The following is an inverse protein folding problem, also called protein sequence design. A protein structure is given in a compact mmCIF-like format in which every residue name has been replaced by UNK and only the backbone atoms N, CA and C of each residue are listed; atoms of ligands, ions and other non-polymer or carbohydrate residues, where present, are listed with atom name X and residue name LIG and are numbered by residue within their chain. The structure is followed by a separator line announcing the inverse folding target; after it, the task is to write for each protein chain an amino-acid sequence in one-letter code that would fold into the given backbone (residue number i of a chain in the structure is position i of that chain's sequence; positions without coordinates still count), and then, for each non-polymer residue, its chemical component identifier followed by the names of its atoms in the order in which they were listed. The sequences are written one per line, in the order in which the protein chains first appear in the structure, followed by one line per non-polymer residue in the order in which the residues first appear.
data_IF_035100870126
#
_entry.id   IF_035100870126
#
_cell.length_a   1.000
_cell.length_b   1.000
_cell.length_c   1.000
_cell.angle_alpha   90.00
_cell.angle_beta   90.00
_cell.angle_gamma   90.00
#
_symmetry.space_group_name_H-M   'P 1'
#
loop_
_entity.id
_entity.type
_entity.pdbx_description
1 polymer ?
#
# COMPACT_ATOMS: atom_id res chain seq x y z
N UNK A 1 -13.79 -24.13 -3.25
CA UNK A 1 -12.67 -24.19 -4.74
C UNK A 1 -13.63 -22.25 -4.96
N UNK A 2 -11.94 -22.05 -5.40
CA UNK A 2 -12.22 -20.43 -5.33
C UNK A 2 -12.30 -20.16 -6.50
N UNK A 3 -13.42 -19.56 -7.06
CA UNK A 3 -14.04 -19.30 -8.63
C UNK A 3 -13.39 -18.05 -9.33
N UNK A 4 -12.86 -16.99 -8.68
CA UNK A 4 -11.87 -16.10 -9.46
C UNK A 4 -10.67 -16.94 -9.82
N UNK A 5 -9.85 -17.89 -8.95
CA UNK A 5 -8.72 -18.49 -9.90
C UNK A 5 -9.27 -19.41 -10.75
N UNK A 6 -10.21 -19.61 -10.81
CA UNK A 6 -10.84 -20.41 -11.74
C UNK A 6 -11.39 -20.22 -12.94
N UNK A 7 -11.84 -18.64 -12.65
CA UNK A 7 -12.16 -18.15 -13.60
C UNK A 7 -11.05 -16.79 -14.50
N UNK A 8 -10.14 -16.47 -13.38
CA UNK A 8 -9.69 -15.44 -14.02
C UNK A 8 -8.22 -15.93 -13.95
N UNK A 9 -7.29 -17.15 -13.14
CA UNK A 9 -6.41 -17.61 -13.23
C UNK A 9 -4.51 -17.86 -14.27
N UNK A 10 -5.52 -18.38 -15.42
CA UNK A 10 -4.79 -18.34 -16.37
C UNK A 10 -4.52 -17.07 -17.47
N UNK A 11 -5.38 -15.90 -17.38
CA UNK A 11 -5.70 -14.83 -17.73
C UNK A 11 -4.63 -14.15 -17.10
N UNK A 12 -4.51 -14.04 -15.62
CA UNK A 12 -3.53 -13.44 -14.94
C UNK A 12 -2.09 -13.72 -14.91
N UNK A 13 -1.98 -15.04 -15.08
CA UNK A 13 -0.35 -15.98 -15.48
C UNK A 13 -0.15 -15.36 -17.12
N UNK A 14 -0.51 -15.40 -17.51
CA UNK A 14 -0.85 -14.37 -19.33
C UNK A 14 -0.62 -13.03 -19.06
N UNK A 15 -0.90 -12.24 -18.01
CA UNK A 15 -0.37 -10.75 -17.75
C UNK A 15 0.89 -10.70 -17.75
N UNK A 16 1.13 -11.41 -16.72
CA UNK A 16 2.27 -11.28 -15.84
C UNK A 16 3.69 -12.00 -17.26
N UNK A 17 3.33 -13.14 -17.62
CA UNK A 17 4.35 -14.24 -18.53
C UNK A 17 4.33 -13.82 -19.77
N UNK A 18 3.04 -13.29 -20.44
CA UNK A 18 3.06 -12.76 -21.91
C UNK A 18 3.10 -11.50 -22.43
N UNK A 19 3.22 -10.72 -21.22
CA UNK A 19 2.54 -9.21 -21.05
C UNK A 19 1.46 -9.12 -22.50
N UNK A 20 0.03 -9.51 -21.84
CA UNK A 20 -1.02 -8.67 -22.83
C UNK A 20 -1.14 -7.42 -23.41
N UNK A 21 -1.87 -7.69 -24.01
CA UNK A 21 -1.69 -6.11 -24.83
C UNK A 21 -2.56 -5.39 -24.09
N UNK A 22 -2.49 -4.16 -24.55
CA UNK A 22 -3.39 -3.20 -23.85
C UNK A 22 -4.89 -3.45 -24.15
N UNK A 23 -5.24 -3.87 -24.96
CA UNK A 23 -7.07 -3.81 -25.33
C UNK A 23 -7.51 -5.02 -24.34
N UNK A 24 -6.08 -6.30 -24.28
CA UNK A 24 -6.76 -7.57 -23.49
C UNK A 24 -6.87 -7.62 -22.01
N UNK A 25 -5.61 -6.50 -21.60
CA UNK A 25 -5.47 -5.92 -20.32
C UNK A 25 -6.54 -5.04 -19.78
N UNK A 26 -7.39 -4.21 -20.62
CA UNK A 26 -8.14 -3.65 -20.07
C UNK A 26 -9.75 -4.41 -20.11
N UNK A 27 -9.49 -5.55 -21.22
CA UNK A 27 -10.75 -6.69 -20.97
C UNK A 27 -10.53 -7.44 -19.99
N UNK A 28 -9.24 -7.66 -19.27
CA UNK A 28 -9.02 -8.35 -17.94
C UNK A 28 -9.79 -7.70 -16.76
N UNK A 29 -9.66 -6.43 -16.74
CA UNK A 29 -9.58 -5.42 -15.58
C UNK A 29 -11.45 -5.12 -15.80
N UNK A 30 -11.83 -5.42 -16.63
CA UNK A 30 -13.60 -5.33 -17.11
C UNK A 30 -14.03 -6.44 -16.37
N UNK A 31 -13.59 -7.28 -16.94
CA UNK A 31 -14.30 -8.94 -16.46
C UNK A 31 -13.99 -9.44 -15.15
N UNK A 32 -12.88 -8.60 -14.32
CA UNK A 32 -12.61 -8.44 -13.05
C UNK A 32 -13.73 -7.69 -12.63
N UNK A 33 -13.79 -6.69 -12.51
CA UNK A 33 -14.65 -6.02 -11.81
C UNK A 33 -16.09 -6.20 -11.98
N UNK A 34 -16.57 -6.73 -13.63
CA UNK A 34 -18.11 -6.91 -13.64
C UNK A 34 -18.12 -8.18 -12.34
N UNK A 35 -17.49 -9.05 -12.52
CA UNK A 35 -17.38 -10.27 -11.33
C UNK A 35 -17.76 -9.78 -10.12
N UNK A 36 -16.83 -9.16 -9.70
CA UNK A 36 -16.42 -8.45 -8.49
C UNK A 36 -18.04 -7.77 -7.69
N UNK A 37 -18.60 -6.74 -8.73
CA UNK A 37 -20.17 -6.14 -8.95
C UNK A 37 -20.99 -7.18 -8.69
N UNK A 38 -20.40 -8.36 -9.39
CA UNK A 38 -22.14 -9.14 -9.22
C UNK A 38 -22.11 -10.37 -8.21
N UNK A 39 -20.84 -10.47 -7.56
CA UNK A 39 -20.28 -11.41 -6.33
C UNK A 39 -20.06 -11.21 -5.07
N UNK A 40 -20.06 -9.56 -4.65
CA UNK A 40 -19.11 -8.85 -3.72
C UNK A 40 -18.97 -9.92 -2.70
N UNK A 41 -19.87 -10.21 -2.00
CA UNK A 41 -19.62 -10.86 -0.71
C UNK A 41 -18.56 -12.06 -0.81
N UNK A 42 -19.18 -12.61 -1.92
CA UNK A 42 -17.90 -14.07 -2.62
C UNK A 42 -16.85 -13.90 -3.23
N UNK A 43 -16.53 -12.35 -3.81
CA UNK A 43 -15.64 -11.93 -4.13
C UNK A 43 -14.74 -11.20 -2.80
N UNK A 44 -14.78 -11.21 -1.94
CA UNK A 44 -14.19 -10.53 -0.86
C UNK A 44 -13.53 -11.90 -0.30
N UNK A 45 -14.80 -12.93 -0.18
CA UNK A 45 -13.55 -14.01 0.55
C UNK A 45 -12.61 -14.94 0.07
N UNK A 46 -13.09 -14.92 -1.34
CA UNK A 46 -11.94 -15.41 -2.61
C UNK A 46 -10.91 -14.67 -2.96
N UNK A 47 -10.81 -13.13 -2.37
CA UNK A 47 -9.86 -12.80 -2.33
C UNK A 47 -8.79 -12.87 -1.32
N UNK A 48 -9.72 -12.89 -0.01
CA UNK A 48 -8.79 -13.14 1.30
C UNK A 48 -7.86 -14.26 1.28
N UNK A 49 -8.83 -15.25 0.70
CA UNK A 49 -7.86 -16.70 0.43
C UNK A 49 -6.40 -16.43 -0.29
N UNK A 50 -6.19 -15.56 -1.33
CA UNK A 50 -5.44 -15.54 -2.69
C UNK A 50 -4.34 -14.25 -2.63
N UNK A 51 -4.93 -13.48 -1.97
CA UNK A 51 -4.29 -11.84 -1.87
C UNK A 51 -2.82 -11.76 -1.84
N UNK A 52 -2.02 -13.04 -0.64
CA UNK A 52 -0.78 -13.01 -0.69
C UNK A 52 -0.38 -14.21 -1.82
N UNK A 53 -0.90 -14.70 -2.68
CA UNK A 53 -0.25 -15.39 -3.34
C UNK A 53 0.91 -15.12 -4.50
N UNK A 54 1.68 -15.49 -4.03
CA UNK A 54 3.28 -15.11 -4.95
C UNK A 54 3.39 -15.67 -6.45
N UNK A 55 2.75 -16.62 -6.77
CA UNK A 55 2.52 -17.01 -7.85
C UNK A 55 1.70 -16.54 -9.06
N UNK A 56 0.71 -16.33 -8.45
CA UNK A 56 -1.07 -15.51 -8.79
C UNK A 56 -0.40 -14.29 -8.63
N UNK A 57 0.04 -13.63 -7.71
CA UNK A 57 -0.06 -11.75 -7.63
C UNK A 57 -1.21 -11.30 -8.01
N UNK A 58 -2.22 -11.49 -7.36
CA UNK A 58 -4.01 -11.09 -8.04
C UNK A 58 -3.95 -9.69 -7.61
N UNK A 59 -3.36 -9.06 -6.61
CA UNK A 59 -3.76 -7.92 -5.96
C UNK A 59 -3.80 -6.50 -7.05
N UNK A 60 -2.09 -6.47 -7.95
CA UNK A 60 -2.47 -5.39 -8.44
C UNK A 60 -3.46 -5.28 -9.46
N UNK A 61 -4.02 -6.12 -10.15
CA UNK A 61 -5.00 -6.36 -11.36
C UNK A 61 -6.06 -6.01 -10.61
N UNK A 62 -6.41 -6.70 -9.28
CA UNK A 62 -7.81 -6.29 -8.46
C UNK A 62 -7.83 -5.00 -8.23
N UNK A 63 -7.09 -4.27 -7.55
CA UNK A 63 -7.06 -3.02 -7.25
C UNK A 63 -6.75 -1.95 -8.32
N UNK A 64 -6.50 -2.27 -9.44
CA UNK A 64 -6.62 -1.44 -10.70
C UNK A 64 -7.93 -1.80 -10.81
N UNK A 65 -8.42 -3.26 -11.30
CA UNK A 65 -10.18 -2.91 -11.73
C UNK A 65 -10.60 -2.20 -10.51
N UNK A 66 -10.93 -2.40 -9.68
CA UNK A 66 -11.86 -1.60 -8.57
C UNK A 66 -11.59 -0.60 -8.13
N UNK A 67 -10.47 0.30 -8.95
CA UNK A 67 -10.31 1.44 -8.77
C UNK A 67 -11.00 2.24 -9.54
N UNK A 68 -11.66 1.76 -10.82
CA UNK A 68 -12.65 2.13 -11.74
C UNK A 68 -13.85 2.57 -11.00
N UNK A 69 -14.14 1.66 -9.89
CA UNK A 69 -16.03 1.90 -9.19
C UNK A 69 -15.60 1.94 -7.90
N UNK A 70 -14.82 3.29 -7.61
CA UNK A 70 -14.14 3.32 -5.58
C UNK A 70 -15.78 3.76 -5.19
N UNK A 71 -17.15 4.11 -5.62
CA UNK A 71 -17.96 4.22 -5.16
C UNK A 71 -18.86 3.02 -4.43
N UNK A 72 -18.31 1.95 -5.15
CA UNK A 72 -18.82 0.47 -4.38
C UNK A 72 -17.81 0.02 -3.82
N UNK A 73 -16.54 -0.09 -4.27
CA UNK A 73 -15.39 -0.47 -3.69
C UNK A 73 -14.17 0.11 -2.77
N UNK A 74 -14.52 1.31 -2.47
CA UNK A 74 -14.20 2.94 -1.23
C UNK A 74 -13.47 1.97 0.33
N UNK A 75 -14.78 1.05 0.08
CA UNK A 75 -14.53 0.59 1.63
C UNK A 75 -13.62 -0.64 1.99
N UNK A 76 -14.08 -1.85 0.67
CA UNK A 76 -12.64 -3.01 0.55
C UNK A 76 -11.71 -2.41 1.17
N UNK A 77 -11.01 -1.06 0.41
CA UNK A 77 -9.56 -0.49 0.63
C UNK A 77 -9.18 -0.41 1.74
N UNK A 78 -10.02 0.46 2.60
CA UNK A 78 -9.81 0.56 3.59
C UNK A 78 -9.90 -0.53 4.72
N UNK A 79 -10.58 -1.88 4.34
CA UNK A 79 -10.61 -3.42 4.80
C UNK A 79 -9.51 -4.11 4.71
N UNK A 80 -8.91 -3.87 3.50
CA UNK A 80 -8.03 -4.43 3.06
C UNK A 80 -6.53 -3.71 4.10
N UNK A 81 -6.24 -2.17 3.76
CA UNK A 81 -5.35 -1.68 4.43
C UNK A 81 -4.73 -2.45 5.75
N UNK A 82 -6.26 -2.87 6.92
CA UNK A 82 -6.13 -3.17 8.13
C UNK A 82 -6.07 -4.02 7.77
N UNK A 83 -6.47 -5.49 6.91
CA UNK A 83 -6.41 -6.57 6.71
C UNK A 83 -4.42 -6.56 6.27
N UNK A 84 -4.03 -6.01 5.74
CA UNK A 84 -2.75 -5.77 5.62
C UNK A 84 -1.72 -5.61 6.69
N UNK A 85 -1.80 -4.57 7.31
CA UNK A 85 -1.21 -3.85 8.36
C UNK A 85 -1.17 -5.40 9.73
N UNK A 86 -2.22 -5.67 9.99
CA UNK A 86 -2.81 -6.79 10.98
C UNK A 86 -1.89 -7.95 10.59
N UNK A 87 -2.03 -8.39 9.25
CA UNK A 87 -1.41 -9.58 9.10
C UNK A 87 0.64 -9.52 9.39
N UNK A 88 0.78 -8.20 8.11
CA UNK A 88 2.28 -8.03 8.53
C UNK A 88 2.67 -8.10 9.89
N UNK A 89 2.03 -7.29 11.33
CA UNK A 89 2.06 -7.88 12.82
C UNK A 89 2.52 -8.90 13.12
N UNK A 90 1.78 -9.97 12.67
CA UNK A 90 2.11 -11.78 12.91
C UNK A 90 2.66 -12.43 11.75
N UNK A 91 3.35 -11.88 10.98
CA UNK A 91 3.68 -12.41 9.63
C UNK A 91 5.36 -12.91 10.12
N UNK A 92 6.17 -13.85 10.52
CA UNK A 92 7.28 -14.02 9.99
C UNK A 92 8.03 -13.47 9.03
N UNK A 93 6.86 -13.30 7.94
CA UNK A 93 7.55 -12.03 6.91
C UNK A 93 6.87 -11.26 6.97
N UNK A 94 7.00 -9.64 7.43
CA UNK A 94 6.62 -8.67 7.76
C UNK A 94 6.09 -7.82 6.49
N UNK A 95 7.92 -7.70 6.02
CA UNK A 95 8.28 -6.76 4.81
C UNK A 95 7.18 -7.68 3.92
N UNK A 96 7.31 -8.53 3.15
CA UNK A 96 6.53 -9.58 2.08
C UNK A 96 4.65 -8.73 2.12
N UNK A 97 4.14 -8.91 3.15
CA UNK A 97 3.19 -8.85 3.00
C UNK A 97 2.88 -7.14 3.07
N UNK A 98 3.85 -5.95 4.00
CA UNK A 98 3.49 -5.02 3.80
C UNK A 98 3.77 -4.43 2.29
N UNK A 99 4.90 -4.82 1.85
CA UNK A 99 4.78 -4.46 0.46
C UNK A 99 3.86 -4.27 -0.17
N UNK A 100 2.54 -5.44 -0.07
CA UNK A 100 1.24 -5.42 -1.00
C UNK A 100 0.36 -3.77 -0.99
N UNK A 101 1.22 -2.78 0.32
CA UNK A 101 0.53 -2.02 0.52
C UNK A 101 0.64 -0.73 -0.55
N UNK A 102 2.14 -1.29 -1.48
CA UNK A 102 2.52 -0.23 -2.78
C UNK A 102 1.03 -0.48 -4.26
N UNK A 103 -0.18 -0.89 -3.73
CA UNK A 103 -1.37 -1.08 -4.87
C UNK A 103 -1.92 0.07 -4.68
N UNK A 104 -2.28 0.70 -3.34
CA UNK A 104 -2.94 1.74 -2.79
C UNK A 104 -2.35 3.11 -4.16
N UNK A 105 -1.26 2.94 -4.90
CA UNK A 105 -1.25 4.37 -5.61
C UNK A 105 -2.66 4.13 -6.98
N UNK A 106 -3.23 3.28 -6.55
CA UNK A 106 -4.33 3.43 -7.56
C UNK A 106 -5.14 4.02 -7.56
N UNK A 107 -5.39 4.20 -5.88
CA UNK A 107 -6.38 4.81 -5.43
C UNK A 107 -6.21 6.33 -4.26
N UNK A 108 -5.25 6.41 -4.28
CA UNK A 108 -4.33 7.82 -3.47
C UNK A 108 -4.98 8.96 -3.74
N UNK A 109 -4.96 9.25 -5.49
CA UNK A 109 -5.48 10.46 -5.41
C UNK A 109 -7.07 10.73 -5.71
N UNK A 110 -7.90 9.70 -5.54
CA UNK A 110 -9.33 9.62 -5.48
C UNK A 110 -10.00 10.80 -4.24
N UNK A 111 -10.49 11.98 -4.46
CA UNK A 111 -11.30 12.60 -3.69
C UNK A 111 -12.82 12.01 -3.08
N UNK A 112 -12.60 10.83 -2.64
CA UNK A 112 -13.31 10.45 -1.74
C UNK A 112 -13.38 10.30 -0.36
N UNK A 113 -14.23 9.59 0.32
CA UNK A 113 -14.21 9.98 1.55
C UNK A 113 -13.31 8.77 2.39
N UNK A 114 -12.94 7.69 1.42
CA UNK A 114 -12.39 6.46 2.01
C UNK A 114 -10.92 7.08 1.94
N UNK A 115 -10.81 7.69 1.27
CA UNK A 115 -9.05 7.94 1.37
C UNK A 115 -8.99 9.21 2.50
N UNK A 116 -9.68 9.47 2.96
CA UNK A 116 -9.10 10.15 4.33
C UNK A 116 -9.17 9.42 5.43
N UNK A 117 -9.97 8.15 5.44
CA UNK A 117 -9.88 6.81 6.21
C UNK A 117 -8.56 6.10 6.30
N UNK A 118 -8.12 6.06 4.84
CA UNK A 118 -6.64 5.40 4.61
C UNK A 118 -5.95 6.30 5.57
N UNK A 119 -6.16 7.99 4.87
CA UNK A 119 -4.66 8.29 5.40
C UNK A 119 -4.86 8.52 7.37
N UNK A 120 -5.82 8.96 7.97
CA UNK A 120 -6.02 8.54 9.27
C UNK A 120 -5.64 7.56 9.74
N UNK A 121 -5.79 6.13 9.13
CA UNK A 121 -5.58 4.95 9.67
C UNK A 121 -3.60 4.33 9.38
N UNK A 122 -3.44 5.03 8.11
CA UNK A 122 -1.73 5.00 8.39
C UNK A 122 -1.21 6.24 9.07
N UNK A 123 -2.14 7.35 9.30
CA UNK A 123 -1.31 8.37 10.52
C UNK A 123 -1.09 7.94 11.97
N UNK A 124 -2.72 6.94 12.26
CA UNK A 124 -2.19 5.93 13.44
C UNK A 124 -1.20 5.16 13.43
N UNK A 125 -1.00 4.49 12.32
CA UNK A 125 0.35 3.18 12.54
C UNK A 125 1.85 3.96 12.29
N UNK A 126 1.80 4.80 12.60
CA UNK A 126 2.85 5.93 12.54
C UNK A 126 3.70 5.77 14.52
N UNK A 127 2.29 5.37 15.41
CA UNK A 127 2.73 4.97 16.51
C UNK A 127 3.10 3.47 17.19
N UNK A 128 2.70 2.90 15.89
CA UNK A 128 2.95 1.17 16.03
C UNK A 128 3.92 1.08 16.82
N UNK A 129 3.87 -0.05 17.82
CA UNK A 129 5.46 -0.69 18.23
C UNK A 129 6.02 -1.82 17.04
N UNK A 130 5.64 -2.30 16.29
CA UNK A 130 5.75 -2.68 14.84
C UNK A 130 6.87 -1.73 13.99
N UNK A 131 7.97 -2.09 13.78
CA UNK A 131 8.75 -1.05 13.23
C UNK A 131 8.45 -1.47 11.75
N UNK A 132 8.39 -2.22 10.91
CA UNK A 132 8.07 -2.77 9.70
C UNK A 132 6.56 -2.07 9.33
N UNK A 133 5.63 -2.40 9.91
CA UNK A 133 4.26 -1.32 9.53
C UNK A 133 4.48 -0.17 10.19
N UNK A 134 5.20 0.45 10.84
CA UNK A 134 5.22 1.62 10.87
C UNK A 134 5.98 2.56 9.43
N UNK A 135 7.17 1.85 9.34
CA UNK A 135 7.92 2.35 8.37
C UNK A 135 7.15 2.09 6.68
N UNK A 136 6.25 1.05 6.54
CA UNK A 136 5.32 0.72 5.61
C UNK A 136 4.32 2.07 5.81
N UNK A 137 3.70 2.51 6.60
CA UNK A 137 3.18 4.04 6.76
C UNK A 137 3.91 5.15 6.79
N UNK A 138 5.20 4.97 7.14
CA UNK A 138 6.07 6.40 6.59
C UNK A 138 6.18 6.55 5.14
N UNK A 139 6.02 5.07 4.48
CA UNK A 139 6.18 5.46 3.25
C UNK A 139 5.06 5.92 2.07
N UNK A 140 3.89 5.19 3.15
CA UNK A 140 2.72 5.53 1.85
C UNK A 140 1.80 6.76 2.80
N UNK A 141 2.05 7.16 3.87
CA UNK A 141 1.28 9.02 3.92
C UNK A 141 1.10 9.68 3.22
N UNK A 142 2.68 9.73 3.04
CA UNK A 142 2.77 11.35 2.48
C UNK A 142 2.44 11.50 1.28
N UNK A 143 2.18 10.27 0.37
CA UNK A 143 1.69 10.51 -0.76
C UNK A 143 0.18 10.75 -1.05
N UNK A 144 -0.36 10.98 -0.15
CA UNK A 144 -2.04 10.98 0.51
C UNK A 144 -2.25 13.02 0.68
N UNK A 145 -1.00 13.12 0.85
CA UNK A 145 -1.08 14.65 1.28
C UNK A 145 -1.40 15.88 0.13
N UNK A 146 -1.41 15.28 -1.14
CA UNK A 146 -1.61 16.06 -2.59
C UNK A 146 -3.58 15.65 -2.37
N UNK A 147 -3.95 15.15 -1.93
CA UNK A 147 -5.25 14.83 -1.87
C UNK A 147 -6.01 15.89 -1.48
N UNK A 148 -7.31 16.63 -1.82
CA UNK A 148 -7.59 17.36 -1.04
C UNK A 148 -8.85 17.18 0.05
N UNK A 149 -9.03 15.76 0.05
CA UNK A 149 -10.33 15.15 1.07
C UNK A 149 -8.97 15.10 2.24
N UNK A 150 -8.00 15.19 2.12
CA UNK A 150 -7.28 14.80 3.55
C UNK A 150 -6.75 16.28 4.07
N UNK A 151 -7.78 15.85 5.25
CA UNK A 151 -7.57 17.09 6.21
C UNK A 151 -6.13 16.67 6.99
N UNK A 152 -5.93 17.70 8.56
CA UNK A 152 -4.95 17.40 9.11
C UNK A 152 -3.46 17.79 8.48
N UNK A 153 -3.23 17.61 6.98
CA UNK A 153 -1.89 17.77 6.56
C UNK A 153 -0.61 18.47 7.27
N UNK A 154 -0.52 19.51 8.05
CA UNK A 154 0.34 19.71 8.60
C UNK A 154 0.69 19.02 9.79
N UNK A 155 -0.12 18.48 10.28
CA UNK A 155 -0.04 17.53 11.71
C UNK A 155 0.29 16.29 11.17
N UNK A 156 0.03 15.92 10.38
CA UNK A 156 0.51 14.72 9.35
C UNK A 156 2.06 14.73 9.25
N UNK A 157 2.34 16.01 8.74
CA UNK A 157 4.33 16.62 8.20
C UNK A 157 4.69 16.38 9.45
N UNK A 158 4.11 17.20 10.56
CA UNK A 158 4.73 17.49 11.87
C UNK A 158 5.36 16.09 12.63
N UNK A 159 4.38 15.05 12.28
CA UNK A 159 4.76 13.73 13.19
C UNK A 159 5.25 13.16 12.22
N UNK A 160 5.63 13.03 11.10
CA UNK A 160 6.53 12.59 10.00
C UNK A 160 7.80 13.01 10.36
N UNK A 161 8.07 14.20 10.55
CA UNK A 161 9.43 14.97 10.78
C UNK A 161 9.58 14.42 12.35
N UNK A 162 8.68 14.15 13.32
CA UNK A 162 9.41 13.72 14.29
C UNK A 162 10.25 12.11 14.55
N UNK A 163 10.10 11.41 13.40
CA UNK A 163 10.43 10.05 12.92
C UNK A 163 12.13 10.03 12.52
N UNK A 164 11.86 11.39 12.56
CA UNK A 164 13.65 11.91 11.80
C UNK A 164 14.63 11.45 13.26
N UNK A 165 13.63 11.67 14.28
CA UNK A 165 14.57 11.06 15.84
C UNK A 165 14.89 10.29 15.89
N UNK A 166 13.33 9.61 16.06
CA UNK A 166 13.34 7.81 16.46
C UNK A 166 14.74 6.81 17.03
N UNK A 167 14.32 6.25 17.94
CA UNK A 167 15.59 5.55 18.33
C UNK A 167 15.57 4.44 17.22
N UNK A 168 15.01 3.77 16.48
CA UNK A 168 15.44 2.79 15.35
C UNK A 168 15.81 2.99 14.24
N UNK A 169 17.11 3.05 13.76
CA UNK A 169 17.44 4.23 12.04
C UNK A 169 16.94 3.21 11.37
N UNK A 170 15.97 2.28 11.17
CA UNK A 170 15.28 2.13 9.56
C UNK A 170 14.20 3.24 9.60
N UNK A 171 13.52 3.49 10.92
CA UNK A 171 12.27 4.26 10.88
C UNK A 171 13.01 6.03 10.49
N UNK A 172 13.99 6.08 10.97
CA UNK A 172 14.67 7.29 10.78
C UNK A 172 15.29 7.68 9.26
N UNK A 173 15.37 6.46 8.79
CA UNK A 173 15.98 6.57 7.58
C UNK A 173 14.84 6.88 6.26
N UNK A 174 14.07 5.74 6.58
CA UNK A 174 12.88 5.38 5.54
C UNK A 174 11.93 7.22 5.73
N UNK A 175 11.67 7.93 7.24
CA UNK A 175 11.11 9.16 7.41
C UNK A 175 12.27 10.34 6.33
N UNK A 176 13.33 10.28 6.14
CA UNK A 176 14.52 10.64 5.73
C UNK A 176 14.10 11.07 4.19
N UNK A 177 13.94 9.24 3.51
CA UNK A 177 13.84 9.36 1.98
C UNK A 177 12.45 10.22 1.88
N UNK A 178 11.44 10.03 2.30
CA UNK A 178 10.19 9.98 2.00
C UNK A 178 9.92 11.74 2.30
N UNK A 179 9.82 12.07 3.38
CA UNK A 179 10.40 13.56 3.30
C UNK A 179 11.17 14.49 2.46
N UNK A 180 12.47 13.90 2.05
CA UNK A 180 13.31 14.24 1.22
C UNK A 180 12.65 14.03 -0.48
N UNK A 181 12.13 13.33 -0.80
CA UNK A 181 11.20 13.03 -1.88
C UNK A 181 10.31 13.97 -2.32
N UNK A 182 9.72 14.49 -1.36
CA UNK A 182 8.48 15.45 -1.32
C UNK A 182 8.80 17.15 -0.82
N UNK A 183 9.90 17.35 -0.88
CA UNK A 183 10.62 18.70 -0.15
C UNK A 183 9.96 19.06 1.23
N UNK A 184 9.82 18.02 2.45
CA UNK A 184 9.29 18.05 3.43
C UNK A 184 10.27 17.94 4.17
N UNK A 185 11.41 18.01 4.29
CA UNK A 185 12.29 18.02 5.69
C UNK A 185 12.61 19.59 6.08
N UNK A 186 13.00 19.26 7.42
CA UNK A 186 13.15 20.26 8.24
C UNK A 186 14.58 21.22 7.75
N UNK A 187 14.86 22.78 7.62
CA UNK A 187 15.54 23.67 7.00
C UNK A 187 16.87 22.97 7.61
N UNK A 188 17.87 22.44 6.90
CA UNK A 188 19.26 21.99 6.82
C UNK A 188 19.51 20.87 7.33
N UNK A 189 18.53 19.76 7.63
CA UNK A 189 18.10 18.63 7.69
C UNK A 189 19.14 17.56 7.15
N UNK A 190 20.26 16.79 7.71
CA UNK A 190 20.81 16.00 6.80
C UNK A 190 20.46 14.88 8.13
N UNK A 191 20.79 13.27 7.09
CA UNK A 191 20.37 12.21 7.58
C UNK A 191 21.26 12.05 8.25
N UNK A 192 21.90 11.40 9.64
CA UNK A 192 22.99 10.76 10.30
C UNK A 192 23.92 10.21 9.40
N UNK A 193 25.11 10.19 9.02
CA UNK A 193 26.07 9.37 8.38
C UNK A 193 25.92 8.04 8.95
N UNK A 194 25.99 7.23 9.98
CA UNK A 194 25.80 6.41 10.47
C UNK A 194 24.52 5.17 10.09
N UNK A 195 23.48 5.83 9.39
CA UNK A 195 21.95 5.76 9.01
C UNK A 195 22.40 4.95 8.19
N UNK A 196 23.14 5.85 7.06
CA UNK A 196 23.84 5.97 5.74
C UNK A 196 24.52 4.60 5.85
N UNK A 197 25.62 4.23 6.79
CA UNK A 197 26.42 2.93 6.35
C UNK A 197 25.61 2.09 6.89
N UNK A 198 24.79 2.09 7.80
CA UNK A 198 23.43 0.84 8.23
C UNK A 198 22.57 0.72 7.35
N UNK A 199 22.46 1.58 6.19
CA UNK A 199 21.61 0.85 4.96
C UNK A 199 22.31 0.29 4.32
N UNK A 200 23.94 0.48 3.99
CA UNK A 200 25.06 -0.03 3.60
C UNK A 200 25.47 -1.25 3.63
N UNK A 201 25.17 -1.44 5.12
CA UNK A 201 25.54 -2.58 5.89
C UNK A 201 24.43 -3.67 5.41
N UNK A 202 23.07 -3.25 5.92
CA UNK A 202 21.76 -4.40 6.11
C UNK A 202 20.90 -4.17 5.21
N UNK A 203 21.54 -3.34 4.06
CA UNK A 203 20.32 -3.09 2.96
C UNK A 203 19.57 -2.10 2.96
N UNK A 204 18.80 -2.02 1.80
CA UNK A 204 17.28 -0.87 2.01
C UNK A 204 16.50 -0.89 3.19
N UNK A 205 16.14 -0.21 3.99
CA UNK A 205 14.86 -0.43 5.26
C UNK A 205 13.97 -0.42 3.95
N UNK A 206 12.98 -1.40 4.23
CA UNK A 206 11.39 -1.49 4.31
C UNK A 206 11.26 -0.65 3.26
N UNK A 207 10.42 -1.40 2.23
CA UNK A 207 9.45 -0.59 1.40
C UNK A 207 10.27 0.88 0.65
N UNK A 208 10.84 1.00 -0.76
CA UNK A 208 11.56 1.78 -1.08
C UNK A 208 12.13 0.88 -2.55
#
# INVERSE_FOLDING_TARGET
MNCFVVIFGERIKKFWDEKLGPDDTRWLLDDILLYANANVATFKEEIAEIQYDKKLQPLPLIFEALAADTDNWGHFFVSMLDAILDRAKKSDKPQEIADHLIEFAFIENQPKPFVQQIAARLYKELYSDNVVTKCAAISMLPNYLHNPIVKDKNLIIRELQTKLINPHWRVRYTAYMMLKRLKLLPNGFKLPVVDAALRIYYGRPYTM
#
